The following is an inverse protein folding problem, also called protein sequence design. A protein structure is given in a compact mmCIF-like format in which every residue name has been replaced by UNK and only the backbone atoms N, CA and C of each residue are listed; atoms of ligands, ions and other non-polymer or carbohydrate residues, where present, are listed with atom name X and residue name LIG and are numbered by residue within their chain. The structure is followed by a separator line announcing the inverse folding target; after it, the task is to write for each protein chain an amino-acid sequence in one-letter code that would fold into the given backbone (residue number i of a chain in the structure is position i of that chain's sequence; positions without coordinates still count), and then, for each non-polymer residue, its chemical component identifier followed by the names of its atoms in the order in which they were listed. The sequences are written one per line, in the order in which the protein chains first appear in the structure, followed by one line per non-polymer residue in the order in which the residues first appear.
data_IF_027917950309
#
_entry.id   IF_027917950309
#
_cell.length_a   1.000
_cell.length_b   1.000
_cell.length_c   1.000
_cell.angle_alpha   90.00
_cell.angle_beta   90.00
_cell.angle_gamma   90.00
#
_symmetry.space_group_name_H-M   'P 1'
#
loop_
_entity.id
_entity.type
_entity.pdbx_description
1 polymer ?
#
# COMPACT_ATOMS: atom_id res chain seq x y z
N UNK A 1 -39.90 -38.27 23.87
CA UNK A 1 -39.11 -38.02 22.74
C UNK A 1 -38.19 -36.57 22.98
N UNK A 2 -37.03 -36.65 22.81
CA UNK A 2 -36.04 -35.73 22.78
C UNK A 2 -36.30 -35.08 21.16
N UNK A 3 -36.45 -33.94 20.67
CA UNK A 3 -36.02 -33.20 19.41
C UNK A 3 -34.62 -32.82 19.88
N UNK A 4 -33.53 -33.62 18.96
CA UNK A 4 -31.77 -32.93 19.08
C UNK A 4 -32.33 -32.01 18.36
N UNK A 5 -32.13 -30.48 18.19
CA UNK A 5 -32.48 -29.61 16.91
C UNK A 5 -30.63 -29.63 16.55
N UNK A 6 -30.40 -30.02 15.74
CA UNK A 6 -29.07 -29.78 14.75
C UNK A 6 -28.64 -28.73 14.85
N UNK A 7 -28.50 -27.84 15.70
CA UNK A 7 -28.64 -26.23 15.67
C UNK A 7 -26.69 -25.83 14.25
N UNK A 8 -27.33 -25.07 13.45
CA UNK A 8 -26.08 -24.74 12.49
C UNK A 8 -25.71 -23.71 13.51
N UNK A 9 -24.20 -23.36 13.79
CA UNK A 9 -23.51 -22.19 14.53
C UNK A 9 -22.28 -21.78 13.75
N UNK A 10 -22.43 -20.60 13.33
CA UNK A 10 -21.47 -20.03 12.56
C UNK A 10 -20.83 -18.75 12.93
N UNK A 11 -19.60 -18.84 13.57
CA UNK A 11 -18.98 -17.52 14.04
C UNK A 11 -17.70 -17.17 13.42
N UNK A 12 -17.15 -16.07 13.23
CA UNK A 12 -15.89 -15.19 12.60
C UNK A 12 -15.03 -15.34 14.12
N UNK A 13 -14.12 -15.35 14.32
CA UNK A 13 -12.92 -15.21 15.28
C UNK A 13 -12.04 -14.52 14.89
N UNK A 14 -11.09 -14.00 15.75
CA UNK A 14 -10.03 -13.40 15.30
C UNK A 14 -9.02 -14.77 16.42
N UNK A 15 -7.75 -14.91 15.38
CA UNK A 15 -6.96 -15.72 15.37
C UNK A 15 -6.03 -15.30 15.73
N UNK A 16 -5.45 -14.28 15.57
CA UNK A 16 -4.40 -13.49 15.62
C UNK A 16 -4.53 -11.86 14.83
N UNK A 17 -3.72 -11.16 15.52
CA UNK A 17 -3.62 -9.78 15.03
C UNK A 17 -4.76 -8.71 16.20
N UNK A 18 -5.21 -7.65 15.85
CA UNK A 18 -5.99 -6.59 16.31
C UNK A 18 -7.43 -6.44 15.40
N UNK A 19 -7.86 -5.67 15.56
CA UNK A 19 -9.59 -5.43 15.53
C UNK A 19 -10.52 -5.71 16.33
N UNK A 20 -11.46 -5.49 15.19
CA UNK A 20 -13.02 -5.73 15.83
C UNK A 20 -14.11 -6.51 15.09
N UNK A 21 -14.98 -7.46 15.23
CA UNK A 21 -15.77 -8.18 14.05
C UNK A 21 -17.26 -7.47 14.17
N UNK A 22 -17.82 -6.50 13.66
CA UNK A 22 -19.19 -5.98 13.59
C UNK A 22 -20.13 -6.99 14.19
N UNK A 23 -19.90 -8.17 13.47
CA UNK A 23 -21.17 -9.51 13.57
C UNK A 23 -20.99 -10.48 13.17
N UNK A 24 -20.10 -11.56 14.19
CA UNK A 24 -19.18 -12.18 14.07
C UNK A 24 -19.86 -13.70 13.80
N UNK A 25 -21.60 -13.11 13.72
CA UNK A 25 -22.49 -14.90 13.46
C UNK A 25 -22.75 -14.20 11.80
N UNK A 26 -22.37 -13.43 11.20
CA UNK A 26 -23.20 -13.29 9.90
C UNK A 26 -21.49 -13.63 8.51
N UNK A 27 -22.03 -14.45 7.96
CA UNK A 27 -21.40 -14.90 6.85
C UNK A 27 -20.72 -13.85 5.77
N UNK A 28 -21.28 -12.84 6.02
CA UNK A 28 -20.70 -11.46 5.71
C UNK A 28 -20.66 -10.55 6.62
N UNK A 29 -19.38 -9.97 7.15
CA UNK A 29 -18.96 -8.66 8.10
C UNK A 29 -18.04 -7.98 8.07
N UNK A 30 -18.16 -7.48 8.94
CA UNK A 30 -17.00 -5.77 8.67
C UNK A 30 -15.56 -6.09 10.11
N UNK A 31 -14.67 -5.80 9.35
CA UNK A 31 -13.90 -5.95 10.83
C UNK A 31 -12.81 -4.56 10.93
N UNK A 32 -13.26 -4.12 11.95
CA UNK A 32 -12.85 -2.39 11.88
C UNK A 32 -11.90 -2.56 12.75
N UNK A 33 -10.66 -1.55 12.58
CA UNK A 33 -9.34 -1.20 14.13
C UNK A 33 -8.26 -2.36 14.11
N UNK A 34 -8.06 -2.94 12.24
CA UNK A 34 -6.72 -3.36 12.43
C UNK A 34 -5.91 -2.36 12.33
N UNK A 35 -4.65 -2.38 12.91
CA UNK A 35 -3.86 -1.15 13.16
C UNK A 35 -3.21 -0.96 11.38
N UNK A 36 -2.38 -0.02 11.21
CA UNK A 36 -1.61 -0.13 10.08
C UNK A 36 -0.35 -0.39 10.94
N UNK A 37 0.04 -1.20 9.03
CA UNK A 37 1.36 -2.61 9.88
C UNK A 37 1.01 -3.46 10.30
N UNK A 38 -0.17 -3.90 10.76
CA UNK A 38 -0.24 -5.45 11.22
C UNK A 38 -0.98 -5.84 10.40
N UNK A 39 -1.30 -7.14 10.47
CA UNK A 39 -2.06 -7.98 9.97
C UNK A 39 -2.71 -9.19 10.69
N UNK A 40 -4.14 -9.27 10.54
CA UNK A 40 -5.07 -9.88 11.40
C UNK A 40 -5.66 -11.21 10.68
N UNK A 41 -5.95 -12.37 11.25
CA UNK A 41 -6.13 -13.48 10.88
C UNK A 41 -7.66 -13.36 11.16
N UNK A 42 -8.37 -14.15 10.73
CA UNK A 42 -9.66 -14.29 11.02
C UNK A 42 -9.88 -15.93 10.57
N UNK A 43 -10.47 -16.50 11.57
CA UNK A 43 -11.61 -17.84 11.09
C UNK A 43 -12.42 -17.55 11.21
N UNK A 44 -13.33 -18.49 10.39
CA UNK A 44 -14.71 -18.92 9.99
C UNK A 44 -14.95 -20.03 10.20
N UNK A 45 -15.69 -20.52 11.62
CA UNK A 45 -15.97 -21.51 11.56
C UNK A 45 -17.65 -21.86 11.80
N UNK A 46 -17.79 -23.22 10.97
CA UNK A 46 -18.91 -23.58 11.05
C UNK A 46 -19.23 -25.23 12.02
N UNK A 47 -19.89 -25.26 12.78
CA UNK A 47 -20.47 -26.31 13.40
C UNK A 47 -21.83 -26.81 13.15
N UNK A 48 -22.29 -27.90 13.27
CA UNK A 48 -23.38 -28.75 12.97
C UNK A 48 -23.41 -30.08 13.78
N UNK A 49 -24.09 -30.02 15.08
CA UNK A 49 -23.79 -30.83 15.74
C UNK A 49 -22.90 -30.95 16.35
N UNK A 50 -21.51 -32.51 15.88
CA UNK A 50 -20.57 -32.82 16.28
C UNK A 50 -19.34 -32.58 15.43
N UNK A 51 -20.10 -32.17 14.26
CA UNK A 51 -19.30 -31.79 12.99
C UNK A 51 -18.75 -30.41 13.20
N UNK A 52 -17.66 -29.60 12.63
CA UNK A 52 -17.16 -29.01 12.74
C UNK A 52 -15.93 -28.58 11.48
N UNK A 53 -16.26 -27.10 10.37
CA UNK A 53 -14.96 -27.03 9.48
C UNK A 53 -14.92 -25.43 9.86
N UNK A 54 -13.64 -25.50 9.48
CA UNK A 54 -13.48 -23.60 9.52
C UNK A 54 -12.45 -23.47 8.00
N UNK A 55 -12.51 -22.49 8.16
CA UNK A 55 -11.72 -21.55 6.99
C UNK A 55 -10.89 -20.33 7.64
N UNK A 56 -9.75 -19.65 6.98
CA UNK A 56 -9.09 -18.74 7.53
C UNK A 56 -8.71 -18.16 6.18
N UNK A 57 -8.95 -16.50 7.00
CA UNK A 57 -8.23 -15.17 6.21
C UNK A 57 -7.92 -13.74 6.39
N UNK A 58 -6.57 -13.74 6.42
CA UNK A 58 -5.70 -12.68 6.76
C UNK A 58 -5.72 -11.22 6.10
N UNK A 59 -6.14 -10.16 6.95
CA UNK A 59 -6.26 -8.67 6.45
C UNK A 59 -5.00 -8.08 6.77
N UNK A 60 -4.30 -7.40 6.13
CA UNK A 60 -3.23 -6.84 6.06
C UNK A 60 -3.65 -5.31 6.10
N UNK A 61 -3.41 -4.64 7.00
CA UNK A 61 -3.75 -2.95 6.99
C UNK A 61 -1.93 -2.69 6.45
N UNK A 62 -1.46 -2.56 5.29
CA UNK A 62 -0.26 -1.39 5.03
C UNK A 62 -0.59 -0.03 5.66
N UNK A 63 1.09 0.03 6.48
CA UNK A 63 1.68 1.74 6.86
C UNK A 63 1.49 2.43 5.32
N UNK A 64 0.58 3.96 5.33
CA UNK A 64 1.22 4.52 4.51
C UNK A 64 2.20 5.30 4.32
N UNK A 65 2.79 5.25 2.96
CA UNK A 65 3.85 5.87 2.66
C UNK A 65 4.04 7.63 2.58
N UNK A 66 4.80 7.77 3.02
CA UNK A 66 4.81 9.19 2.76
C UNK A 66 4.58 10.13 1.55
N UNK A 67 3.42 10.82 1.39
CA UNK A 67 2.94 11.65 0.28
C UNK A 67 4.17 12.45 -0.76
N UNK A 68 4.53 11.74 -1.76
CA UNK A 68 6.12 12.08 -2.66
C UNK A 68 5.41 13.89 -3.29
N UNK A 69 6.56 14.55 -3.19
CA UNK A 69 6.64 16.13 -3.55
C UNK A 69 7.53 15.76 -4.57
N UNK A 70 7.41 16.14 -5.71
CA UNK A 70 8.48 16.44 -6.91
C UNK A 70 9.54 17.75 -6.97
N UNK A 71 9.00 18.59 -6.28
CA UNK A 71 9.52 19.72 -6.21
C UNK A 71 8.57 20.64 -7.34
N UNK A 72 9.03 22.01 -7.73
CA UNK A 72 8.75 23.08 -8.81
C UNK A 72 9.22 22.65 -9.85
N UNK A 73 8.70 23.13 -10.93
CA UNK A 73 8.88 22.77 -12.21
C UNK A 73 10.30 23.79 -12.64
N UNK A 74 11.37 23.14 -13.29
CA UNK A 74 12.19 24.12 -13.88
C UNK A 74 12.37 24.64 -15.43
N UNK A 75 13.13 25.90 -15.50
CA UNK A 75 13.55 26.30 -16.59
C UNK A 75 14.88 26.71 -17.10
N UNK A 76 15.93 26.46 -17.83
CA UNK A 76 17.06 26.92 -18.06
C UNK A 76 17.49 27.16 -19.38
N UNK A 77 18.00 28.17 -19.61
CA UNK A 77 18.96 28.34 -20.83
C UNK A 77 20.50 27.59 -21.18
N UNK A 78 20.19 26.63 -21.89
CA UNK A 78 22.03 26.35 -22.84
C UNK A 78 22.65 25.07 -21.51
N UNK A 79 21.69 24.68 -20.46
CA UNK A 79 22.08 23.78 -19.73
C UNK A 79 21.47 22.21 -20.15
N UNK A 80 21.82 21.20 -20.36
CA UNK A 80 21.44 20.27 -20.72
C UNK A 80 21.19 18.92 -19.17
N UNK A 81 21.35 19.85 -18.08
CA UNK A 81 21.56 19.00 -16.75
C UNK A 81 20.75 20.30 -15.73
N UNK A 82 19.57 19.32 -15.37
CA UNK A 82 19.01 19.98 -14.26
C UNK A 82 18.95 19.06 -12.84
N UNK A 83 18.93 19.43 -11.72
CA UNK A 83 18.74 19.03 -10.46
C UNK A 83 17.57 18.87 -9.94
N UNK A 84 17.31 17.65 -9.96
CA UNK A 84 15.74 17.05 -8.97
C UNK A 84 15.80 17.44 -7.52
N UNK A 85 14.46 17.66 -7.14
CA UNK A 85 14.30 18.10 -5.38
C UNK A 85 12.88 17.12 -5.12
N UNK A 86 13.35 16.19 -4.92
CA UNK A 86 12.16 15.21 -3.90
C UNK A 86 11.97 15.62 -2.67
N UNK A 87 10.81 15.00 -2.37
CA UNK A 87 11.10 15.36 -0.58
C UNK A 87 11.59 13.46 0.00
N UNK A 88 12.53 13.27 0.95
CA UNK A 88 12.74 12.46 1.54
C UNK A 88 11.51 11.55 2.14
N UNK A 89 11.65 10.49 1.79
CA UNK A 89 11.09 9.42 2.28
C UNK A 89 11.09 9.30 3.90
N UNK A 90 10.07 9.34 4.56
CA UNK A 90 9.90 8.88 6.06
C UNK A 90 9.56 7.44 6.52
N UNK A 91 8.13 6.69 5.50
CA UNK A 91 7.64 5.22 5.28
C UNK A 91 7.69 5.15 3.44
N UNK A 92 8.36 4.22 3.31
CA UNK A 92 8.46 4.02 1.61
C UNK A 92 9.90 4.00 1.19
N UNK A 93 10.03 3.48 0.24
CA UNK A 93 11.29 4.13 -0.64
C UNK A 93 11.21 5.13 -2.11
N UNK A 94 11.81 5.66 -2.12
CA UNK A 94 11.34 7.20 -3.53
C UNK A 94 11.95 6.63 -4.56
N UNK A 95 11.71 6.98 -5.54
CA UNK A 95 12.35 6.34 -6.84
C UNK A 95 11.77 7.46 -7.85
N UNK A 96 13.03 8.34 -8.67
CA UNK A 96 12.76 8.95 -9.89
C UNK A 96 12.03 8.20 -11.53
N UNK A 97 11.40 8.48 -11.72
CA UNK A 97 11.32 8.36 -13.31
C UNK A 97 11.05 9.01 -14.35
N UNK A 98 11.67 8.77 -15.34
CA UNK A 98 11.24 9.53 -16.88
C UNK A 98 10.24 9.40 -17.23
N UNK A 99 8.78 9.75 -17.22
CA UNK A 99 7.45 9.38 -18.00
C UNK A 99 7.76 10.11 -19.70
N UNK A 100 8.01 11.27 -19.75
CA UNK A 100 8.38 11.22 -21.34
C UNK A 100 9.73 12.32 -21.09
N UNK A 101 9.92 12.24 -22.78
CA UNK A 101 11.67 13.15 -22.84
C UNK A 101 12.84 12.62 -23.18
N UNK A 102 13.68 12.78 -23.00
CA UNK A 102 15.06 12.47 -23.05
C UNK A 102 15.94 12.84 -21.88
N UNK A 103 16.78 12.32 -21.51
CA UNK A 103 17.69 12.67 -20.72
C UNK A 103 18.23 11.03 -19.60
N UNK A 104 19.12 11.28 -18.79
CA UNK A 104 19.32 9.82 -17.70
C UNK A 104 19.44 11.09 -16.10
N UNK A 105 18.70 9.68 -15.75
CA UNK A 105 18.54 10.43 -14.16
C UNK A 105 20.17 9.62 -13.83
N UNK A 106 21.28 10.30 -12.72
CA UNK A 106 22.18 9.37 -12.55
C UNK A 106 22.30 8.72 -10.95
N UNK A 107 21.15 9.26 -10.03
CA UNK A 107 20.70 8.48 -9.41
C UNK A 107 19.36 8.54 -8.85
N UNK A 108 18.39 7.11 -9.66
CA UNK A 108 17.31 7.40 -9.03
C UNK A 108 16.67 7.04 -8.21
N UNK A 109 17.64 6.77 -7.16
CA UNK A 109 16.70 6.29 -5.54
C UNK A 109 17.48 7.65 -4.86
N UNK A 110 18.15 8.69 -4.86
CA UNK A 110 18.28 9.55 -4.56
C UNK A 110 17.40 10.61 -4.45
N UNK A 111 16.34 11.63 -3.07
CA UNK A 111 15.48 12.40 -3.78
C UNK A 111 16.40 13.35 -4.19
N UNK A 112 17.63 13.69 -3.81
CA UNK A 112 18.00 14.92 -4.52
C UNK A 112 19.14 14.67 -5.59
N UNK A 113 18.62 14.67 -6.92
CA UNK A 113 19.70 14.06 -7.40
C UNK A 113 19.85 14.74 -9.23
N UNK A 114 20.50 14.31 -10.51
CA UNK A 114 20.42 14.75 -11.19
C UNK A 114 19.84 14.51 -12.50
N UNK A 115 19.33 15.15 -13.38
CA UNK A 115 18.91 14.67 -15.01
C UNK A 115 19.92 15.11 -15.77
N UNK A 116 20.46 14.75 -16.90
CA UNK A 116 21.15 14.95 -17.51
C UNK A 116 21.02 14.76 -19.07
N UNK A 117 21.43 15.27 -20.19
CA UNK A 117 21.29 15.23 -21.19
C UNK A 117 19.77 15.45 -22.17
N UNK A 118 19.08 16.39 -21.35
CA UNK A 118 18.19 16.98 -21.56
C UNK A 118 18.60 17.57 -22.85
N UNK A 119 17.89 17.70 -24.14
CA UNK A 119 18.27 18.46 -24.97
C UNK A 119 17.86 19.59 -25.49
N UNK A 120 18.17 20.53 -25.42
CA UNK A 120 17.59 22.26 -25.48
C UNK A 120 16.27 22.39 -26.38
N UNK A 121 15.61 23.01 -25.97
CA UNK A 121 14.13 23.05 -26.64
C UNK A 121 12.88 21.57 -26.50
N UNK A 122 13.50 20.87 -25.78
CA UNK A 122 12.58 19.45 -25.36
C UNK A 122 12.05 20.30 -23.77
N UNK A 123 11.00 19.36 -23.61
CA UNK A 123 10.34 19.08 -22.62
C UNK A 123 10.26 17.63 -21.86
N UNK A 124 11.35 17.38 -20.68
CA UNK A 124 11.26 16.41 -19.99
C UNK A 124 10.68 16.20 -18.62
N UNK A 125 9.48 15.32 -18.31
CA UNK A 125 8.88 14.83 -17.75
C UNK A 125 9.10 14.18 -16.80
N UNK A 126 8.92 14.38 -15.22
CA UNK A 126 9.71 13.35 -14.62
C UNK A 126 8.74 12.96 -13.18
N UNK A 127 8.78 11.80 -12.41
CA UNK A 127 7.61 11.66 -11.31
C UNK A 127 8.57 10.98 -10.50
N UNK A 128 8.37 11.53 -8.88
CA UNK A 128 9.02 11.20 -7.97
C UNK A 128 7.67 10.52 -7.44
N UNK A 129 8.33 8.62 -7.24
CA UNK A 129 7.36 7.72 -6.63
C UNK A 129 7.69 7.46 -5.09
N UNK A 130 7.12 7.46 -3.83
CA UNK A 130 7.49 6.51 -3.39
C UNK A 130 6.36 5.46 -2.97
N UNK A 131 7.22 4.15 -2.65
CA UNK A 131 6.45 3.26 -2.35
C UNK A 131 6.74 2.00 -1.37
N UNK A 132 6.29 1.19 -0.73
CA UNK A 132 6.34 0.26 -0.08
C UNK A 132 5.98 -1.17 -0.46
N UNK A 133 5.23 -0.88 -2.05
CA UNK A 133 5.18 -2.28 -2.51
C UNK A 133 3.81 -2.62 -3.06
N UNK A 134 2.97 -2.00 -1.22
CA UNK A 134 1.23 -2.25 -1.42
C UNK A 134 1.10 -0.35 -1.51
N UNK A 135 1.77 0.26 -0.74
CA UNK A 135 0.94 1.05 -0.70
C UNK A 135 1.85 2.88 -1.49
N UNK A 136 1.32 3.58 -3.22
CA UNK A 136 2.32 4.09 -3.76
C UNK A 136 1.73 5.79 -3.40
N UNK A 137 2.59 6.35 -3.67
CA UNK A 137 2.14 7.86 -3.79
C UNK A 137 3.42 8.84 -4.92
N UNK A 138 3.01 9.30 -5.83
CA UNK A 138 3.24 9.82 -7.04
C UNK A 138 3.14 11.37 -6.79
N UNK A 139 4.27 12.25 -7.49
CA UNK A 139 4.57 13.50 -7.31
C UNK A 139 5.29 13.85 -8.61
#
# INVERSE_FOLDING_TARGET
MQVIQQYLVQVWTITSGDGAITDASSPTTTVTGVTAGQTTVLRWTITNGSCSSFDEVSLTNDVAVTVAAAGTDQAQCATSTFTLAGNTAVSGTGVWTIQSGDGAITDAASPTTTVTGVTAGQTTVLSWTITNGTCSSKG
#
